data_IF_341187245866
#
_entry.id   IF_341187245866
#
_cell.length_a   1.000
_cell.length_b   1.000
_cell.length_c   1.000
_cell.angle_alpha   90.00
_cell.angle_beta   90.00
_cell.angle_gamma   90.00
#
_symmetry.space_group_name_H-M   'P 1'
#
loop_
_entity.id
_entity.type
_entity.pdbx_description
1 polymer ?
#
# COMPACT_ATOMS: atom_id res chain seq x y z
N UNK A 1 4.52 -8.19 22.76
CA UNK A 1 3.26 -7.31 22.73
C UNK A 1 3.99 -6.03 23.69
N UNK A 2 5.11 -6.18 24.40
CA UNK A 2 5.56 -4.90 25.24
C UNK A 2 6.73 -4.09 23.95
N UNK A 3 7.20 -5.05 23.68
CA UNK A 3 8.16 -4.71 22.44
C UNK A 3 7.47 -3.77 21.11
N UNK A 4 6.48 -4.13 21.05
CA UNK A 4 5.50 -3.45 19.75
C UNK A 4 4.78 -2.12 20.46
N UNK A 5 4.15 -2.12 21.80
CA UNK A 5 3.73 -1.20 22.65
C UNK A 5 5.11 0.12 22.79
N UNK A 6 6.49 -0.53 23.13
CA UNK A 6 7.13 0.49 23.45
C UNK A 6 7.77 1.25 21.94
N UNK A 7 7.69 0.43 20.44
CA UNK A 7 7.78 1.17 19.25
C UNK A 7 7.27 2.17 18.64
N UNK A 8 5.74 1.40 19.24
CA UNK A 8 4.67 2.32 18.61
C UNK A 8 4.42 3.83 19.73
N UNK A 9 5.40 3.93 20.72
CA UNK A 9 4.75 4.93 21.75
C UNK A 9 6.38 5.63 21.38
N UNK A 10 7.33 5.23 20.94
CA UNK A 10 8.44 5.68 20.64
C UNK A 10 8.47 6.41 18.97
N UNK A 11 7.57 6.43 18.12
CA UNK A 11 7.01 6.86 16.71
C UNK A 11 6.03 6.84 16.68
N UNK A 12 5.20 7.64 17.74
CA UNK A 12 3.89 7.55 17.35
C UNK A 12 3.60 9.38 16.15
N UNK A 13 4.11 10.15 16.98
CA UNK A 13 4.10 11.49 16.30
C UNK A 13 4.39 11.10 15.05
N UNK A 14 5.90 10.76 14.73
CA UNK A 14 5.79 9.84 13.28
C UNK A 14 5.05 9.37 11.85
N UNK A 15 3.62 8.63 13.00
CA UNK A 15 2.80 7.47 12.19
C UNK A 15 1.78 8.42 11.74
N UNK A 16 1.12 9.55 13.17
CA UNK A 16 0.50 10.56 12.86
C UNK A 16 0.47 11.50 11.99
N UNK A 17 1.64 12.08 11.87
CA UNK A 17 2.13 13.07 10.69
C UNK A 17 1.68 12.28 9.11
N UNK A 18 2.38 11.11 9.38
CA UNK A 18 2.34 9.84 8.15
C UNK A 18 0.90 9.42 7.50
N UNK A 19 0.01 9.40 8.51
CA UNK A 19 -1.48 8.92 8.26
C UNK A 19 -2.25 10.42 7.77
N UNK A 20 -1.68 11.83 8.94
CA UNK A 20 -2.52 12.86 8.37
C UNK A 20 -1.77 13.32 6.97
N UNK A 21 -0.57 13.00 6.13
CA UNK A 21 -0.53 13.10 4.92
C UNK A 21 -1.46 12.36 3.90
N UNK A 22 -1.95 10.92 4.70
CA UNK A 22 -2.38 10.23 3.31
C UNK A 22 -4.13 11.35 3.32
N UNK A 23 -4.14 11.48 4.29
CA UNK A 23 -5.38 11.73 4.85
C UNK A 23 -5.87 13.18 4.01
N UNK A 24 -4.66 14.11 3.76
CA UNK A 24 -4.50 15.48 3.10
C UNK A 24 -4.80 15.13 1.61
N UNK A 25 -4.20 14.10 1.52
CA UNK A 25 -4.08 13.86 0.12
C UNK A 25 -5.44 13.34 -0.35
N UNK A 26 -5.99 12.26 0.14
CA UNK A 26 -7.65 11.83 0.05
C UNK A 26 -8.15 13.58 -0.01
N UNK A 27 -8.28 14.49 0.74
CA UNK A 27 -9.03 15.41 0.90
C UNK A 27 -8.76 16.74 -0.19
N UNK A 28 -7.23 17.11 -0.03
CA UNK A 28 -6.92 18.25 -1.11
C UNK A 28 -5.95 17.16 -2.09
N UNK A 29 -5.70 16.07 -2.15
CA UNK A 29 -5.09 15.96 -3.47
C UNK A 29 -5.85 16.10 -4.43
N UNK A 30 -5.11 16.40 -5.97
CA UNK A 30 -5.40 16.63 -6.96
C UNK A 30 -5.41 14.67 -7.88
N UNK A 31 -6.36 14.20 -8.88
CA UNK A 31 -6.37 13.36 -9.47
C UNK A 31 -4.90 13.03 -10.12
N UNK A 32 -3.86 13.18 -10.22
CA UNK A 32 -2.78 13.24 -10.96
C UNK A 32 -1.38 12.76 -9.75
N UNK A 33 -1.85 12.96 -8.51
CA UNK A 33 -1.52 13.11 -6.60
C UNK A 33 -1.82 11.83 -6.39
N UNK A 34 -3.23 11.59 -7.01
CA UNK A 34 -3.99 10.09 -6.21
C UNK A 34 -3.41 8.76 -7.21
N UNK A 35 -3.32 9.47 -8.40
CA UNK A 35 -2.86 8.38 -9.39
C UNK A 35 -1.75 8.14 -9.45
N UNK A 36 -0.64 8.66 -8.84
CA UNK A 36 0.85 8.64 -8.64
C UNK A 36 0.72 7.60 -7.23
N UNK A 37 0.04 7.60 -6.35
CA UNK A 37 0.07 6.69 -5.71
C UNK A 37 -0.28 5.59 -6.19
N UNK A 38 -1.68 4.86 -6.94
CA UNK A 38 -1.58 3.62 -7.19
C UNK A 38 -0.58 3.13 -8.33
N UNK A 39 0.24 4.16 -9.01
CA UNK A 39 1.69 3.28 -9.62
C UNK A 39 2.24 3.21 -8.81
N UNK A 40 2.07 4.07 -8.04
CA UNK A 40 3.80 3.71 -6.64
C UNK A 40 3.19 2.02 -6.07
N UNK A 41 1.95 1.82 -5.91
CA UNK A 41 1.73 0.52 -5.31
C UNK A 41 1.49 -0.59 -6.47
N UNK A 42 1.55 -0.08 -7.99
CA UNK A 42 1.98 -0.87 -9.09
C UNK A 42 3.21 -1.28 -9.04
N UNK A 43 4.02 -0.19 -8.81
CA UNK A 43 5.56 -0.16 -8.79
C UNK A 43 6.25 -1.41 -7.34
N UNK A 44 5.39 -1.64 -6.09
CA UNK A 44 6.26 -1.86 -5.36
C UNK A 44 6.27 -3.34 -4.94
N UNK A 45 5.33 -4.42 -5.39
CA UNK A 45 5.92 -5.88 -5.76
C UNK A 45 7.31 -6.17 -5.92
N UNK A 46 8.31 -6.97 -4.94
CA UNK A 46 9.45 -7.31 -5.19
C UNK A 46 10.36 -6.20 -5.67
N UNK A 47 9.93 -4.70 -4.91
CA UNK A 47 10.76 -3.70 -5.20
C UNK A 47 10.88 -2.52 -4.00
N UNK A 48 12.47 -1.95 -3.64
CA UNK A 48 12.31 -1.51 -2.72
C UNK A 48 11.40 0.12 -2.70
N UNK A 49 10.17 0.40 -1.63
CA UNK A 49 9.56 1.29 -1.78
C UNK A 49 10.11 2.46 -2.30
N UNK A 50 11.30 2.96 -1.33
CA UNK A 50 12.15 4.04 -1.75
C UNK A 50 12.54 4.38 -3.60
N UNK A 51 12.72 3.37 -3.82
CA UNK A 51 13.16 3.14 -5.39
C UNK A 51 12.17 3.21 -5.99
N UNK A 52 10.66 2.72 -5.67
CA UNK A 52 9.72 3.09 -6.38
C UNK A 52 8.77 3.79 -6.61
N UNK A 53 8.96 4.58 -5.38
CA UNK A 53 8.23 6.03 -5.23
C UNK A 53 9.27 7.26 -5.83
N UNK A 54 10.56 7.03 -5.59
CA UNK A 54 11.71 8.42 -6.33
C UNK A 54 11.82 7.77 -8.16
N UNK A 55 11.09 6.76 -8.29
CA UNK A 55 10.36 6.74 -10.07
C UNK A 55 9.40 7.08 -10.50
N UNK A 56 8.38 7.46 -9.44
CA UNK A 56 6.99 7.58 -9.55
C UNK A 56 6.91 9.31 -9.72
N UNK A 57 7.41 10.08 -8.86
CA UNK A 57 8.16 11.13 -8.61
C UNK A 57 9.00 12.03 -10.05
N UNK A 58 9.53 10.84 -10.65
CA UNK A 58 10.67 11.53 -11.51
C UNK A 58 9.11 11.08 -12.92
N UNK A 59 8.80 10.16 -12.91
CA UNK A 59 7.28 9.57 -14.11
C UNK A 59 6.35 11.17 -14.18
N UNK A 60 6.28 11.58 -12.22
CA UNK A 60 5.22 12.79 -12.56
C UNK A 60 5.59 13.69 -13.21
N UNK A 61 6.81 14.17 -12.72
CA UNK A 61 7.70 15.29 -13.01
C UNK A 61 7.74 15.60 -14.45
N UNK A 62 8.08 14.61 -15.06
CA UNK A 62 7.89 14.30 -16.84
C UNK A 62 6.73 14.33 -17.38
N UNK A 63 5.77 14.53 -16.90
CA UNK A 63 4.05 14.02 -17.49
C UNK A 63 4.37 12.86 -18.05
N UNK A 64 4.99 11.70 -17.80
CA UNK A 64 4.90 10.40 -18.35
C UNK A 64 4.07 9.28 -17.30
N UNK A 65 3.70 9.55 -16.43
CA UNK A 65 2.23 9.30 -15.96
C UNK A 65 1.37 8.43 -16.48
N UNK A 66 1.56 10.17 -17.40
CA UNK A 66 -0.13 9.90 -18.17
C UNK A 66 0.17 10.02 -19.79
N UNK A 67 1.18 10.34 -19.98
CA UNK A 67 1.48 10.79 -21.19
C UNK A 67 2.53 9.85 -22.42
N UNK A 68 3.84 9.29 -21.34
CA UNK A 68 4.49 8.53 -21.51
C UNK A 68 3.96 6.80 -22.27
N UNK A 69 4.84 6.67 -23.00
CA UNK A 69 4.71 5.10 -23.74
C UNK A 69 5.04 4.53 -22.87
N UNK A 70 5.05 2.65 -22.97
CA UNK A 70 6.06 1.94 -22.66
C UNK A 70 7.35 1.64 -22.28
N UNK A 71 7.76 2.14 -23.80
CA UNK A 71 9.32 2.13 -23.68
C UNK A 71 9.99 3.58 -22.92
N UNK A 72 9.38 4.34 -23.14
CA UNK A 72 9.95 5.73 -22.33
C UNK A 72 9.26 5.12 -20.96
N UNK A 73 8.42 4.64 -20.47
CA UNK A 73 8.11 4.55 -18.93
C UNK A 73 9.65 3.62 -18.27
N UNK A 74 9.56 2.54 -19.15
CA UNK A 74 10.48 1.32 -18.85
C UNK A 74 11.90 1.44 -18.53
N UNK A 75 12.14 2.57 -19.17
CA UNK A 75 13.50 3.23 -19.51
C UNK A 75 13.56 4.04 -18.05
N UNK A 76 13.00 4.45 -17.38
CA UNK A 76 12.63 5.26 -16.01
C UNK A 76 12.97 4.30 -14.94
N UNK A 77 11.83 2.94 -14.94
CA UNK A 77 11.92 1.87 -14.14
C UNK A 77 13.07 0.94 -14.00
N UNK A 78 14.29 1.68 -14.03
CA UNK A 78 15.61 1.02 -13.90
C UNK A 78 16.09 0.11 -12.87
N UNK A 79 15.62 0.97 -11.45
CA UNK A 79 15.48 0.23 -10.03
C UNK A 79 14.42 -0.60 -9.89
N UNK A 80 13.46 -0.68 -10.75
CA UNK A 80 12.46 -1.15 -10.27
C UNK A 80 12.59 -2.79 -10.89
N UNK A 81 12.15 -3.48 -10.22
CA UNK A 81 11.95 -5.37 -10.67
C UNK A 81 10.56 -5.18 -11.97
N UNK A 82 11.26 -5.95 -12.97
CA UNK A 82 9.95 -6.58 -13.81
C UNK A 82 9.44 -5.24 -14.71
N UNK A 83 10.49 -4.33 -15.07
CA UNK A 83 10.38 -2.69 -15.76
C UNK A 83 9.05 -3.11 -17.05
N UNK A 84 9.36 -3.90 -17.78
CA UNK A 84 8.75 -3.90 -18.86
C UNK A 84 7.38 -3.89 -18.78
N UNK A 85 6.69 -5.36 -17.66
CA UNK A 85 5.52 -5.40 -17.24
C UNK A 85 4.98 -4.25 -16.60
N UNK A 86 5.66 -3.82 -15.83
CA UNK A 86 5.07 -2.93 -15.06
C UNK A 86 4.80 -1.79 -15.38
N UNK A 87 5.53 -1.27 -17.30
CA UNK A 87 5.76 0.13 -18.00
C UNK A 87 3.84 0.00 -18.53
N UNK A 88 3.69 -1.61 -19.05
CA UNK A 88 2.73 -2.31 -19.29
C UNK A 88 1.33 -1.84 -18.38
N UNK A 89 1.62 -2.04 -17.28
CA UNK A 89 0.39 -2.05 -16.50
C UNK A 89 0.15 -0.21 -15.74
N UNK A 90 1.16 0.05 -16.06
CA UNK A 90 1.38 1.57 -15.87
C UNK A 90 0.34 2.38 -16.93
N UNK A 91 0.97 2.04 -17.89
CA UNK A 91 -0.17 2.63 -19.17
C UNK A 91 -1.68 2.01 -19.27
N UNK A 92 -1.77 0.65 -19.13
CA UNK A 92 -3.20 0.03 -18.95
C UNK A 92 -4.26 0.51 -17.41
N UNK A 93 -3.18 1.26 -16.74
CA UNK A 93 -3.88 2.14 -15.45
C UNK A 93 -4.93 2.95 -15.88
N UNK A 94 -4.48 4.13 -16.85
CA UNK A 94 -4.82 5.01 -17.60
C UNK A 94 -5.96 4.91 -17.58
N UNK A 95 -7.07 3.74 -18.05
CA UNK A 95 -7.89 3.51 -18.38
C UNK A 95 -9.56 3.81 -17.23
N UNK A 96 -8.37 4.04 -15.73
CA UNK A 96 -8.92 4.11 -14.62
C UNK A 96 -8.94 5.86 -14.42
N UNK A 97 -8.39 6.33 -14.86
CA UNK A 97 -8.01 7.92 -14.82
C UNK A 97 -9.49 8.91 -14.80
N UNK A 98 -9.84 9.47 -14.66
CA UNK A 98 -8.81 9.63 -12.40
C UNK A 98 -9.67 8.41 -11.72
N UNK A 99 -8.89 8.06 -10.96
CA UNK A 99 -8.73 6.54 -10.14
C UNK A 99 -9.94 7.12 -9.15
N UNK A 100 -10.18 8.35 -8.48
CA UNK A 100 -11.07 9.24 -7.29
C UNK A 100 -12.21 8.49 -7.95
N UNK A 101 -12.27 8.85 -8.64
CA UNK A 101 -13.76 8.89 -9.71
C UNK A 101 -14.26 7.34 -9.17
N UNK A 102 -13.57 6.61 -9.46
CA UNK A 102 -13.89 4.98 -9.34
C UNK A 102 -13.94 4.46 -7.87
N UNK A 103 -12.79 5.08 -7.35
CA UNK A 103 -13.86 4.75 -5.63
C UNK A 103 -14.67 5.06 -4.88
N UNK A 104 -14.73 6.68 -5.44
CA UNK A 104 -16.27 7.03 -4.74
C UNK A 104 -17.50 6.35 -5.05
N UNK A 105 -17.23 5.32 -6.11
CA UNK A 105 -18.58 4.50 -6.20
C UNK A 105 -18.96 3.71 -5.29
N UNK A 106 -18.16 3.30 -4.34
CA UNK A 106 -18.31 2.09 -3.32
C UNK A 106 -18.63 2.70 -2.16
N UNK A 107 -20.23 2.24 -1.24
CA UNK A 107 -20.16 2.44 -0.31
C UNK A 107 -19.26 1.74 1.39
N UNK A 108 -18.42 0.48 0.56
CA UNK A 108 -17.63 0.55 1.38
C UNK A 108 -16.39 0.34 0.74
N UNK A 109 -15.01 0.18 1.85
CA UNK A 109 -13.69 0.03 1.38
C UNK A 109 -13.51 -1.33 0.54
N UNK A 110 -13.95 -2.39 1.36
CA UNK A 110 -14.10 -3.91 1.09
C UNK A 110 -14.46 -3.81 -0.53
N UNK A 111 -15.21 -3.56 -0.77
CA UNK A 111 -16.16 -3.14 -2.28
C UNK A 111 -14.50 -2.13 -3.17
N UNK A 112 -14.74 -1.38 -2.73
CA UNK A 112 -12.91 -0.56 -3.15
C UNK A 112 -12.12 -1.50 -3.19
N UNK A 113 -11.89 -2.19 -2.44
CA UNK A 113 -10.72 -3.40 -2.69
C UNK A 113 -11.00 -4.07 -3.57
N UNK A 114 -12.18 -5.04 -3.77
CA UNK A 114 -12.88 -5.89 -4.62
C UNK A 114 -12.06 -5.69 -5.81
N UNK A 115 -13.08 -4.18 -5.97
CA UNK A 115 -13.19 -3.65 -7.42
C UNK A 115 -11.28 -3.45 -8.28
N UNK A 116 -10.96 -3.24 -7.63
CA UNK A 116 -9.45 -2.78 -7.63
C UNK A 116 -8.65 -3.97 -8.28
N UNK A 117 -8.44 -5.13 -7.19
CA UNK A 117 -7.72 -6.49 -7.45
C UNK A 117 -8.47 -7.25 -8.75
N UNK A 118 -9.64 -6.96 -8.88
CA UNK A 118 -10.13 -7.00 -10.12
C UNK A 118 -9.93 -6.36 -11.45
N UNK A 119 -9.65 -5.21 -11.38
CA UNK A 119 -10.34 -4.39 -12.79
C UNK A 119 -8.58 -2.94 -12.78
N UNK A 120 -7.73 -3.75 -12.09
CA UNK A 120 -6.41 -2.75 -11.89
C UNK A 120 -5.07 -4.28 -12.20
N UNK A 121 -4.63 -3.90 -13.07
CA UNK A 121 -3.93 -4.93 -13.55
C UNK A 121 -2.38 -4.37 -12.77
N UNK A 122 -1.74 -5.73 -12.54
CA UNK A 122 -0.89 -5.92 -11.04
C UNK A 122 -1.15 -5.35 -9.50
N UNK A 123 -2.48 -5.44 -9.50
CA UNK A 123 -2.78 -5.17 -8.15
C UNK A 123 -3.56 -6.73 -7.23
N UNK A 124 -2.92 -7.23 -6.37
CA UNK A 124 -3.38 -8.02 -5.32
C UNK A 124 -4.21 -7.12 -4.09
N UNK A 125 -4.50 -7.87 -3.18
CA UNK A 125 -5.32 -7.48 -2.04
C UNK A 125 -4.16 -6.78 -0.97
N UNK A 126 -2.63 -7.48 -1.08
CA UNK A 126 -2.05 -6.27 -0.24
C UNK A 126 -1.55 -4.91 -1.47
N UNK A 127 -1.59 -5.03 -2.32
CA UNK A 127 -1.17 -3.45 -3.33
C UNK A 127 -2.77 -2.89 -3.04
N UNK A 128 -3.76 -3.44 -3.22
CA UNK A 128 -4.78 -2.39 -2.99
C UNK A 128 -5.02 -2.11 -1.94
N UNK A 129 -4.74 -2.59 -0.64
CA UNK A 129 -4.98 -2.17 0.65
C UNK A 129 -4.22 -0.88 0.76
N UNK A 130 -3.06 -1.44 0.40
CA UNK A 130 -1.40 -0.31 0.44
C UNK A 130 -2.03 1.14 -0.35
N UNK A 131 -2.71 0.81 -1.12
CA UNK A 131 -2.96 1.71 -2.21
C UNK A 131 -4.36 2.70 -1.24
N UNK A 132 -5.19 2.50 -0.63
CA UNK A 132 -6.43 2.53 -0.28
C UNK A 132 -5.99 3.19 0.96
N UNK A 133 -5.30 2.76 2.07
CA UNK A 133 -4.19 3.27 2.97
C UNK A 133 -3.38 4.42 2.46
N UNK A 134 -2.89 4.73 1.50
CA UNK A 134 -2.17 5.73 1.25
C UNK A 134 -3.17 6.86 0.20
N UNK A 135 -4.22 6.81 0.22
CA UNK A 135 -5.23 7.87 0.33
C UNK A 135 -6.19 8.12 1.11
N UNK A 136 -5.68 7.70 2.48
CA UNK A 136 -6.56 7.88 3.94
C UNK A 136 -7.64 6.86 4.13
N UNK A 137 -7.50 6.19 3.54
CA UNK A 137 -8.87 4.53 3.35
C UNK A 137 -8.21 3.20 4.62
N UNK A 138 -7.36 3.95 5.44
CA UNK A 138 -6.33 2.87 6.23
C UNK A 138 -6.72 2.16 7.29
N UNK A 139 -7.77 2.82 7.44
CA UNK A 139 -8.22 2.45 9.48
C UNK A 139 -8.54 0.90 9.12
N UNK A 140 -8.99 0.45 8.56
CA UNK A 140 -9.99 -1.17 8.05
C UNK A 140 -9.04 -2.18 7.74
N UNK A 141 -8.09 -2.16 6.83
CA UNK A 141 -7.16 -2.60 6.27
C UNK A 141 -6.11 -3.22 6.52
N UNK A 142 -5.51 -4.53 6.26
CA UNK A 142 -4.30 -4.95 6.70
C UNK A 142 -3.20 -4.66 5.37
N UNK A 143 -2.65 -4.46 5.14
CA UNK A 143 -1.11 -4.43 4.36
C UNK A 143 -0.65 -5.59 4.55
N UNK A 144 -0.85 -7.33 4.11
CA UNK A 144 -0.04 -8.51 4.70
C UNK A 144 1.58 -8.43 3.44
N UNK A 145 1.93 -7.68 3.72
CA UNK A 145 3.05 -8.43 2.76
C UNK A 145 4.50 -9.27 4.24
N UNK A 146 5.51 -9.33 3.18
CA UNK A 146 6.04 -10.25 3.99
C UNK A 146 6.64 -10.02 5.41
N UNK A 147 6.80 -9.29 5.39
CA UNK A 147 7.23 -8.24 6.61
C UNK A 147 6.30 -7.67 7.94
N UNK A 148 5.27 -7.61 7.27
CA UNK A 148 4.19 -8.25 8.13
C UNK A 148 3.61 -9.36 8.63
N UNK A 149 3.24 -10.14 7.55
CA UNK A 149 3.33 -11.85 7.85
C UNK A 149 4.81 -12.51 9.14
N UNK A 150 5.79 -11.85 8.72
CA UNK A 150 7.29 -12.42 9.78
C UNK A 150 6.77 -11.71 10.99
N UNK A 151 6.50 -10.47 11.17
CA UNK A 151 6.09 -10.34 12.52
C UNK A 151 4.94 -10.65 13.24
N UNK A 152 3.53 -10.82 12.52
CA UNK A 152 2.48 -11.81 13.06
C UNK A 152 2.79 -12.94 14.01
N UNK A 153 3.40 -13.94 12.50
CA UNK A 153 3.88 -14.75 13.16
C UNK A 153 4.71 -14.86 14.19
N UNK A 154 5.69 -14.13 14.49
CA UNK A 154 6.76 -13.50 15.43
C UNK A 154 6.14 -13.50 17.16
N UNK A 155 5.03 -12.75 16.73
CA UNK A 155 3.96 -12.06 17.88
C UNK A 155 3.10 -12.85 18.22
N UNK A 156 2.92 -14.36 17.46
CA UNK A 156 2.04 -15.58 17.80
C UNK A 156 0.31 -15.14 17.43
N UNK A 157 0.41 -14.03 16.38
CA UNK A 157 -1.02 -13.87 15.80
C UNK A 157 -1.35 -14.78 14.35
N UNK A 158 -0.20 -15.66 14.12
CA UNK A 158 -0.45 -16.27 13.36
C UNK A 158 0.50 -17.65 13.60
N UNK A 159 -0.19 -18.94 13.07
CA UNK A 159 1.06 -20.15 13.40
C UNK A 159 2.22 -20.32 12.72
N UNK A 160 2.05 -20.08 11.16
CA UNK A 160 2.79 -20.19 10.39
C UNK A 160 2.56 -19.17 8.84
N UNK A 161 3.40 -18.73 8.20
CA UNK A 161 3.39 -17.51 6.96
C UNK A 161 2.75 -18.59 6.02
N UNK A 162 1.43 -18.60 5.62
CA UNK A 162 0.99 -19.29 4.24
C UNK A 162 1.91 -18.47 2.68
N UNK A 163 2.31 -20.33 2.46
CA UNK A 163 2.81 -20.18 0.94
C UNK A 163 2.46 -19.32 -0.18
N UNK A 164 1.09 -19.41 0.00
CA UNK A 164 -0.22 -18.52 -0.96
C UNK A 164 -0.85 -17.74 0.09
N UNK A 165 -1.06 -16.64 -0.45
CA UNK A 165 -2.19 -15.36 -0.01
C UNK A 165 -3.40 -15.56 -0.89
N UNK A 166 -4.38 -16.43 -0.18
CA UNK A 166 -5.44 -16.28 -1.47
C UNK A 166 -6.68 -16.06 -0.21
N UNK A 167 -7.27 -15.38 -1.02
CA UNK A 167 -8.30 -14.09 -0.97
C UNK A 167 -9.20 -14.58 0.47
N UNK A 168 -9.40 -15.93 1.07
CA UNK A 168 -9.84 -16.53 1.90
C UNK A 168 -9.22 -16.24 3.33
N UNK A 169 -7.36 -16.86 2.86
CA UNK A 169 -6.54 -16.95 3.40
C UNK A 169 -6.23 -15.12 4.04
N UNK A 170 -5.82 -14.08 3.01
CA UNK A 170 -5.73 -13.08 3.24
C UNK A 170 -6.82 -12.25 4.57
N UNK A 171 -8.19 -12.52 4.26
CA UNK A 171 -9.27 -12.32 5.21
C UNK A 171 -9.00 -12.47 6.63
N UNK A 172 -8.59 -14.04 6.50
CA UNK A 172 -8.31 -14.78 7.68
C UNK A 172 -7.22 -14.11 8.76
N UNK A 173 -6.34 -13.89 8.10
CA UNK A 173 -5.24 -13.09 8.29
C UNK A 173 -5.57 -11.63 9.03
N UNK A 174 -5.83 -10.73 8.26
CA UNK A 174 -6.53 -9.54 8.55
C UNK A 174 -7.36 -9.53 9.49
N UNK A 175 -8.30 -10.45 9.73
CA UNK A 175 -9.31 -10.60 10.95
C UNK A 175 -8.61 -10.69 12.24
N UNK A 176 -7.25 -11.48 12.34
CA UNK A 176 -6.52 -12.06 13.23
C UNK A 176 -6.00 -10.73 13.37
N UNK A 177 -5.21 -9.88 13.05
CA UNK A 177 -4.18 -9.01 13.09
C UNK A 177 -5.22 -7.69 13.16
N UNK A 178 -6.55 -7.66 13.08
CA UNK A 178 -7.39 -6.58 13.89
C UNK A 178 -7.51 -6.90 15.42
N UNK A 179 -8.23 -8.12 15.54
CA UNK A 179 -8.28 -8.41 16.55
C UNK A 179 -6.76 -8.24 17.58
N UNK A 180 -5.57 -8.51 17.02
CA UNK A 180 -4.43 -8.30 17.63
C UNK A 180 -4.19 -6.50 17.98
N UNK A 181 -4.57 -6.05 16.95
CA UNK A 181 -4.70 -4.50 17.45
C UNK A 181 -5.49 -3.90 17.98
N UNK A 182 -6.55 -4.65 18.18
CA UNK A 182 -7.37 -4.44 19.50
C UNK A 182 -6.85 -4.52 21.07
N UNK A 183 -6.21 -6.07 20.96
CA UNK A 183 -5.58 -6.44 22.35
C UNK A 183 -4.65 -5.69 22.69
N UNK A 184 -3.63 -5.00 21.78
CA UNK A 184 -2.45 -3.99 21.89
C UNK A 184 -2.73 -2.47 22.58
N UNK A 185 -4.11 -1.83 22.10
CA UNK A 185 -4.70 -0.89 21.68
C UNK A 185 -4.52 -0.22 21.24
N UNK A 186 -3.50 -0.78 19.53
CA UNK A 186 -3.08 -0.03 18.78
C UNK A 186 -3.72 0.37 17.47
N UNK A 187 -4.20 1.06 16.69
CA UNK A 187 -5.02 0.78 15.45
C UNK A 187 -4.54 0.34 14.37
N UNK A 188 -5.31 -0.37 13.59
CA UNK A 188 -4.94 -0.61 12.17
C UNK A 188 -3.97 -0.08 11.46
N UNK A 189 -4.00 0.80 11.43
CA UNK A 189 -3.16 1.73 10.52
C UNK A 189 -2.49 2.56 10.99
N UNK A 190 -2.24 2.55 12.68
CA UNK A 190 -0.84 2.54 12.95
C UNK A 190 0.11 1.20 13.47
N UNK A 191 -0.39 0.02 13.52
CA UNK A 191 -0.18 -1.08 13.62
C UNK A 191 0.40 -1.52 12.42
N UNK A 192 0.15 -1.52 11.05
CA UNK A 192 0.79 -1.26 10.03
C UNK A 192 2.35 -0.92 9.94
N UNK A 193 2.11 0.47 10.25
CA UNK A 193 3.57 1.41 10.59
C UNK A 193 4.50 1.22 11.35
N UNK A 194 3.96 0.35 12.32
CA UNK A 194 4.95 0.10 13.79
C UNK A 194 5.70 -1.37 13.30
N UNK A 195 5.04 -2.43 12.33
CA UNK A 195 5.39 -3.12 12.39
C UNK A 195 6.86 -3.04 11.21
N UNK A 196 6.10 -2.07 9.92
CA UNK A 196 7.20 -1.82 9.34
C UNK A 196 8.48 -1.05 9.48
N UNK A 197 8.26 -0.41 10.73
CA UNK A 197 9.31 -0.01 11.39
C UNK A 197 9.75 -0.66 12.14
N UNK A 198 9.66 -1.94 12.74
CA UNK A 198 10.51 -2.63 13.29
C UNK A 198 11.45 -3.18 12.33
N UNK A 199 11.36 -3.91 11.69
CA UNK A 199 11.78 -4.14 10.42
C UNK A 199 12.76 -3.66 9.52
N UNK A 200 12.89 -2.37 9.15
CA UNK A 200 13.10 -1.17 8.38
C UNK A 200 13.62 0.29 9.03
N UNK A 201 13.53 0.64 10.38
CA UNK A 201 13.80 1.40 11.28
C UNK A 201 12.81 2.68 10.32
N UNK A 202 12.58 2.73 9.31
CA UNK A 202 11.44 4.58 8.72
C UNK A 202 10.01 3.66 8.49
N UNK A 203 9.58 4.79 9.01
CA UNK A 203 7.94 5.32 8.62
C UNK A 203 8.01 5.99 7.40
N UNK A 204 7.47 4.99 6.28
CA UNK A 204 7.53 5.66 4.90
C UNK A 204 6.00 5.61 4.37
N UNK A 205 5.49 4.30 3.41
CA UNK A 205 4.47 4.27 3.04
C UNK A 205 4.49 3.02 2.27
#
# INVERSE_FOLDING_TARGET
MEEIKRIYFSIQEKIRSRLNEFDRLREKGNNGEIFAELIFCILTPQSKAQSCWKTVETLLNKNLLLKGNEDQISKMLKRVRFRNRKAEYIVEARKHYPIRSKIKKFDDIYSAREWLVKNVRGMGYKEASHFLRNIGFGEELAILDRHILKNLKSLGVIEEIPRFLTKKKYFEIEKKMKKFSEKVEIPMSHLDLVLWYKETGKVFK
#
